data_IF_480551739351
#
_entry.id   IF_480551739351
#
_cell.length_a   1.000
_cell.length_b   1.000
_cell.length_c   1.000
_cell.angle_alpha   90.00
_cell.angle_beta   90.00
_cell.angle_gamma   90.00
#
_symmetry.space_group_name_H-M   'P 1'
#
loop_
_entity.id
_entity.type
_entity.pdbx_description
1 polymer ?
#
# COMPACT_ATOMS: atom_id res chain seq x y z
N UNK A 1 11.96 5.29 -25.39
CA UNK A 1 10.65 5.14 -26.36
C UNK A 1 9.83 4.40 -25.35
N UNK A 2 9.51 2.97 -25.61
CA UNK A 2 8.36 2.24 -25.88
C UNK A 2 7.51 2.62 -24.33
N UNK A 3 8.07 2.89 -23.10
CA UNK A 3 7.05 3.43 -22.04
C UNK A 3 6.75 4.79 -22.30
N UNK A 4 7.33 5.74 -23.30
CA UNK A 4 6.87 7.03 -23.89
C UNK A 4 5.92 7.10 -24.18
N UNK A 5 5.67 6.60 -25.61
CA UNK A 5 4.63 6.41 -26.34
C UNK A 5 3.60 5.84 -25.64
N UNK A 6 3.43 4.73 -25.12
CA UNK A 6 2.19 4.44 -23.97
C UNK A 6 2.03 5.32 -23.01
N UNK A 7 2.95 5.73 -22.39
CA UNK A 7 2.32 6.99 -21.63
C UNK A 7 1.38 8.03 -22.29
N UNK A 8 1.99 8.26 -23.52
CA UNK A 8 1.58 9.27 -24.22
C UNK A 8 0.15 9.11 -25.12
N UNK A 9 0.26 7.80 -25.37
CA UNK A 9 -1.16 7.45 -25.94
C UNK A 9 -2.40 6.98 -24.63
N UNK A 10 -1.58 6.94 -23.54
CA UNK A 10 -2.72 6.58 -22.62
C UNK A 10 -3.36 8.60 -22.13
N UNK A 11 -2.63 9.34 -21.82
CA UNK A 11 -2.81 10.58 -21.54
C UNK A 11 -3.69 11.17 -22.87
N UNK A 12 -3.77 10.80 -24.28
CA UNK A 12 -4.50 11.52 -25.07
C UNK A 12 -6.11 10.45 -24.97
N UNK A 13 -6.04 9.22 -24.64
CA UNK A 13 -7.20 8.51 -24.44
C UNK A 13 -7.90 8.91 -23.05
N UNK A 14 -6.86 9.34 -22.25
CA UNK A 14 -7.91 9.98 -20.67
C UNK A 14 -8.30 11.47 -21.30
N UNK A 15 -8.24 12.18 -22.62
CA UNK A 15 -8.50 13.53 -22.42
C UNK A 15 -10.05 13.29 -23.41
N UNK A 16 -10.38 11.92 -23.85
CA UNK A 16 -11.35 11.72 -24.21
C UNK A 16 -12.30 10.96 -23.84
N UNK A 17 -12.12 10.83 -22.17
CA UNK A 17 -13.31 10.25 -21.35
C UNK A 17 -14.16 11.40 -20.44
N UNK A 18 -13.62 12.31 -20.49
CA UNK A 18 -14.11 13.40 -20.12
C UNK A 18 -15.59 14.23 -20.84
N UNK A 19 -16.69 13.58 -20.44
CA UNK A 19 -18.06 13.72 -21.05
C UNK A 19 -18.77 15.52 -21.35
N UNK A 20 -17.19 16.18 -21.87
CA UNK A 20 -17.75 17.94 -22.16
C UNK A 20 -17.75 18.14 -23.78
N UNK A 21 -17.02 17.13 -24.58
CA UNK A 21 -16.89 17.48 -25.84
C UNK A 21 -17.09 16.04 -27.11
N UNK A 22 -18.57 15.14 -26.83
CA UNK A 22 -18.44 14.13 -27.83
C UNK A 22 -18.92 14.60 -28.97
N UNK A 23 -19.23 15.60 -29.46
CA UNK A 23 -19.34 16.28 -30.73
C UNK A 23 -17.71 16.83 -31.45
N UNK A 24 -17.96 16.09 -32.79
CA UNK A 24 -16.40 16.39 -33.60
C UNK A 24 -16.61 17.79 -33.66
N UNK A 25 -15.64 19.14 -33.96
CA UNK A 25 -15.45 20.01 -34.53
C UNK A 25 -16.33 20.21 -36.10
N UNK A 26 -17.29 20.27 -36.94
CA UNK A 26 -17.72 21.87 -36.18
C UNK A 26 -19.23 22.03 -35.21
N UNK A 27 -19.10 20.41 -34.79
CA UNK A 27 -20.54 20.63 -33.76
C UNK A 27 -20.34 21.41 -32.60
N UNK A 28 -19.27 21.56 -31.87
CA UNK A 28 -19.15 21.63 -30.52
C UNK A 28 -19.01 23.61 -30.44
N UNK A 29 -19.72 24.65 -31.34
CA UNK A 29 -19.86 25.26 -31.25
C UNK A 29 -21.48 25.83 -31.15
N UNK A 30 -22.50 24.61 -31.12
CA UNK A 30 -23.66 25.40 -30.62
C UNK A 30 -24.03 25.07 -29.02
N UNK A 31 -23.71 25.52 -28.04
CA UNK A 31 -24.03 25.71 -26.88
C UNK A 31 -25.09 24.50 -26.64
N UNK A 32 -25.04 23.05 -26.10
CA UNK A 32 -26.65 22.76 -25.53
C UNK A 32 -27.50 23.52 -25.05
N UNK A 33 -28.77 23.12 -25.53
CA UNK A 33 -30.19 24.10 -25.17
C UNK A 33 -30.07 24.02 -23.62
N UNK A 34 -29.84 23.25 -22.98
CA UNK A 34 -29.68 23.15 -21.49
C UNK A 34 -28.62 24.19 -20.57
N UNK A 35 -27.72 24.19 -21.92
CA UNK A 35 -26.19 25.12 -21.20
C UNK A 35 -26.61 26.87 -21.08
N UNK A 36 -27.41 26.87 -22.34
CA UNK A 36 -27.68 28.59 -22.32
C UNK A 36 -28.83 29.04 -21.69
N UNK A 37 -29.82 27.86 -21.30
CA UNK A 37 -30.70 28.69 -20.14
C UNK A 37 -30.33 28.76 -19.08
N UNK A 38 -28.94 27.98 -18.02
CA UNK A 38 -28.36 27.79 -17.14
C UNK A 38 -27.35 29.35 -17.01
N UNK A 39 -27.03 29.75 -17.96
CA UNK A 39 -26.15 30.97 -18.92
C UNK A 39 -27.15 31.76 -18.70
N UNK A 40 -28.32 32.14 -19.00
CA UNK A 40 -29.31 32.74 -19.10
C UNK A 40 -29.48 33.37 -17.25
N UNK A 41 -29.63 32.00 -17.14
CA UNK A 41 -30.22 32.18 -15.06
C UNK A 41 -29.40 32.88 -14.83
N UNK A 42 -27.96 32.57 -14.65
CA UNK A 42 -26.68 33.09 -13.98
C UNK A 42 -26.73 34.62 -14.57
N UNK A 43 -26.83 34.98 -15.70
CA UNK A 43 -27.08 36.38 -15.92
C UNK A 43 -27.67 37.39 -15.43
N UNK A 44 -29.35 36.54 -15.37
CA UNK A 44 -30.32 36.90 -14.79
C UNK A 44 -29.96 37.51 -13.24
N UNK A 45 -29.33 36.36 -12.23
CA UNK A 45 -29.34 36.34 -11.24
C UNK A 45 -28.10 37.36 -10.81
N UNK A 46 -27.17 37.48 -11.35
CA UNK A 46 -25.78 38.96 -11.47
C UNK A 46 -26.42 39.89 -11.65
N UNK A 47 -27.38 40.16 -12.77
CA UNK A 47 -28.34 41.67 -12.70
C UNK A 47 -29.15 41.76 -11.96
N UNK A 48 -29.86 40.96 -11.16
CA UNK A 48 -30.63 41.05 -9.98
C UNK A 48 -30.06 41.13 -8.46
N UNK A 49 -28.64 40.71 -8.79
CA UNK A 49 -27.90 41.41 -7.21
C UNK A 49 -27.03 42.31 -7.57
N UNK A 50 -26.50 42.86 -8.98
CA UNK A 50 -26.10 44.74 -8.93
C UNK A 50 -27.09 45.41 -8.92
N UNK A 51 -28.23 44.62 -9.49
CA UNK A 51 -29.54 46.15 -9.04
C UNK A 51 -30.08 46.38 -7.97
N UNK A 52 -30.17 45.17 -7.27
CA UNK A 52 -30.49 45.33 -5.63
C UNK A 52 -29.30 45.79 -4.41
N UNK A 53 -28.14 46.03 -4.32
CA UNK A 53 -27.40 46.95 -3.59
C UNK A 53 -27.66 48.37 -4.01
N UNK A 54 -28.67 49.03 -4.34
CA UNK A 54 -29.58 50.13 -4.09
C UNK A 54 -30.48 50.15 -4.19
N UNK A 55 -31.15 49.30 -3.28
CA UNK A 55 -32.91 49.16 -3.21
C UNK A 55 -33.02 48.70 -2.20
N UNK A 56 -32.73 49.41 -0.85
CA UNK A 56 -33.38 49.00 0.22
C UNK A 56 -34.88 49.65 0.23
N UNK A 57 -35.80 48.20 1.31
CA UNK A 57 -37.34 48.34 1.72
C UNK A 57 -38.31 48.80 0.52
N UNK A 58 -38.77 47.49 0.77
CA UNK A 58 -40.34 46.73 0.74
C UNK A 58 -40.83 45.77 0.59
N UNK A 59 -41.52 45.02 1.85
CA UNK A 59 -42.34 43.82 1.72
C UNK A 59 -43.56 43.31 1.12
N UNK A 60 -43.19 42.37 0.36
CA UNK A 60 -45.06 41.72 0.35
C UNK A 60 -44.24 40.30 -0.55
N UNK A 61 -44.72 39.06 0.41
CA UNK A 61 -45.26 38.25 -0.02
C UNK A 61 -45.92 37.59 -1.36
N UNK A 62 -45.98 36.14 -1.68
CA UNK A 62 -45.69 35.65 -2.34
C UNK A 62 -45.32 34.01 -2.14
N UNK A 63 -45.86 33.25 -1.11
CA UNK A 63 -45.48 32.21 -1.12
C UNK A 63 -45.65 30.90 -2.05
N UNK A 64 -44.74 30.05 -2.18
CA UNK A 64 -45.10 28.99 -3.01
C UNK A 64 -43.88 27.90 -2.80
N UNK A 65 -43.89 27.00 -2.28
CA UNK A 65 -43.87 25.48 -2.79
C UNK A 65 -42.26 25.01 -2.15
N UNK A 66 -41.88 24.88 -0.88
CA UNK A 66 -41.44 23.28 -0.51
C UNK A 66 -40.67 22.44 -1.21
N UNK A 67 -39.70 22.32 -0.47
CA UNK A 67 -38.80 20.53 -0.65
C UNK A 67 -37.67 20.26 -1.03
N UNK A 68 -36.63 21.01 -0.49
CA UNK A 68 -35.36 19.69 -0.18
C UNK A 68 -35.26 18.72 -0.77
N UNK A 69 -34.22 18.18 -1.58
CA UNK A 69 -33.45 17.29 -1.74
C UNK A 69 -32.52 17.62 -2.18
N UNK A 70 -30.90 17.68 -1.21
CA UNK A 70 -30.18 17.64 -1.14
C UNK A 70 -29.15 16.62 -2.26
N UNK A 71 -29.06 16.83 -3.46
CA UNK A 71 -28.53 16.67 -4.30
C UNK A 71 -26.38 16.79 -3.89
N UNK A 72 -26.18 15.66 -3.32
CA UNK A 72 -24.74 15.58 -3.05
C UNK A 72 -23.69 15.55 -4.15
N UNK A 73 -23.09 16.91 -4.63
CA UNK A 73 -22.56 17.16 -6.10
C UNK A 73 -21.11 17.14 -4.82
N UNK A 74 -20.29 16.05 -4.62
CA UNK A 74 -19.33 15.59 -4.30
C UNK A 74 -18.34 15.90 -5.31
N UNK A 75 -17.59 17.43 -6.26
CA UNK A 75 -17.21 18.05 -6.63
C UNK A 75 -15.96 17.51 -5.71
N UNK A 76 -15.11 16.03 -6.00
CA UNK A 76 -13.63 16.09 -6.26
C UNK A 76 -13.06 17.90 -5.75
N UNK A 77 -12.63 17.53 -4.38
CA UNK A 77 -11.13 18.83 -3.73
C UNK A 77 -10.01 17.73 -4.03
N UNK A 78 -9.96 17.97 -4.87
CA UNK A 78 -8.22 17.92 -5.31
C UNK A 78 -7.06 18.71 -4.63
N UNK A 79 -5.57 17.61 -4.01
CA UNK A 79 -4.72 18.19 -3.54
C UNK A 79 -4.64 18.05 -1.82
N UNK A 80 -3.36 17.35 -1.45
CA UNK A 80 -3.30 17.76 0.12
C UNK A 80 -2.20 18.86 0.01
N UNK A 81 -2.45 19.83 1.19
CA UNK A 81 -1.76 20.55 1.45
C UNK A 81 -0.79 20.79 3.12
N UNK A 82 0.11 20.75 3.08
CA UNK A 82 1.09 19.99 4.11
C UNK A 82 0.80 21.19 5.38
N UNK A 83 1.13 20.72 6.54
CA UNK A 83 1.04 21.57 7.75
C UNK A 83 0.36 20.84 9.03
N UNK A 84 0.38 19.79 9.56
CA UNK A 84 0.32 19.70 11.10
C UNK A 84 -1.08 19.67 11.83
N UNK A 85 -1.61 18.41 11.81
CA UNK A 85 -1.70 18.22 13.36
C UNK A 85 -2.42 16.43 13.44
N UNK A 86 -2.28 16.20 14.82
CA UNK A 86 -2.33 14.61 14.76
C UNK A 86 -3.95 14.24 14.90
N UNK A 87 -4.38 14.85 14.10
CA UNK A 87 -6.06 14.02 14.53
C UNK A 87 -5.98 12.54 14.54
N UNK A 88 -5.93 11.77 15.42
CA UNK A 88 -6.27 10.33 15.48
C UNK A 88 -7.54 9.93 14.71
N UNK A 89 -7.93 9.67 13.45
CA UNK A 89 -8.86 9.38 12.71
C UNK A 89 -9.44 7.75 13.39
N UNK A 90 -10.60 7.99 13.67
CA UNK A 90 -10.92 6.83 14.80
C UNK A 90 -10.66 5.84 13.64
N UNK A 91 -10.43 4.59 13.72
CA UNK A 91 -10.41 3.30 12.85
C UNK A 91 -11.43 2.65 11.84
N UNK A 92 -11.47 2.90 10.65
CA UNK A 92 -12.56 2.11 9.67
C UNK A 92 -12.17 1.06 10.42
N UNK A 93 -12.84 0.33 11.00
CA UNK A 93 -12.63 -0.55 11.75
C UNK A 93 -12.89 -2.08 10.30
N UNK A 94 -13.21 -1.53 9.38
CA UNK A 94 -13.02 -2.55 7.90
C UNK A 94 -12.45 -1.99 7.13
N UNK A 95 -11.37 -2.73 6.68
CA UNK A 95 -10.95 -2.36 5.56
C UNK A 95 -11.19 -2.31 4.45
N UNK A 96 -10.88 -1.18 3.42
CA UNK A 96 -11.99 -1.38 2.23
C UNK A 96 -11.46 -2.16 1.36
N UNK A 97 -12.38 -2.16 0.44
CA UNK A 97 -11.58 -3.25 -0.94
C UNK A 97 -10.24 -2.49 -1.72
N UNK A 98 -10.13 -1.65 -1.49
CA UNK A 98 -8.65 -1.19 -1.85
C UNK A 98 -7.54 -1.16 -1.07
N UNK A 99 -8.14 -1.52 0.44
CA UNK A 99 -6.48 -1.01 1.19
C UNK A 99 -6.79 -2.93 1.02
N UNK A 100 -7.42 -3.73 1.04
CA UNK A 100 -7.19 -5.39 0.52
C UNK A 100 -6.50 -5.48 -0.65
N UNK A 101 -6.79 -5.01 -1.64
CA UNK A 101 -5.89 -5.11 -3.23
C UNK A 101 -4.93 -4.55 -2.55
N UNK A 102 -4.50 -3.62 -2.07
CA UNK A 102 -3.30 -3.01 -1.71
C UNK A 102 -2.39 -3.40 -1.12
N UNK A 103 -2.64 -4.58 0.02
CA UNK A 103 -2.37 -5.19 0.66
C UNK A 103 -1.82 -6.58 0.10
N UNK A 104 -2.85 -7.13 -0.94
CA UNK A 104 -2.70 -8.15 -1.51
C UNK A 104 -1.40 -7.85 -2.38
N UNK A 105 -1.33 -6.72 -3.26
CA UNK A 105 -0.09 -6.17 -4.01
C UNK A 105 1.39 -6.11 -3.50
N UNK A 106 0.93 -5.25 -2.32
CA UNK A 106 2.45 -5.05 -1.61
C UNK A 106 2.78 -6.60 -0.95
N UNK A 107 2.51 -7.73 -1.02
CA UNK A 107 2.16 -8.97 -0.50
C UNK A 107 3.19 -9.41 -1.68
N UNK A 108 2.96 -9.61 -2.69
CA UNK A 108 3.00 -10.44 -4.06
C UNK A 108 4.83 -9.42 -4.13
N UNK A 109 4.77 -7.96 -4.11
CA UNK A 109 5.83 -7.96 -4.48
C UNK A 109 6.76 -7.83 -3.43
N UNK A 110 6.62 -8.06 -2.62
CA UNK A 110 7.67 -7.99 -1.21
C UNK A 110 8.09 -9.51 -1.31
N UNK A 111 7.16 -10.26 -1.78
CA UNK A 111 7.72 -11.91 -2.06
C UNK A 111 8.69 -12.00 -3.22
N UNK A 112 8.00 -11.58 -4.02
CA UNK A 112 8.49 -11.36 -5.63
C UNK A 112 10.21 -10.59 -4.84
N UNK A 113 10.21 -9.80 -4.95
CA UNK A 113 11.36 -9.13 -4.00
C UNK A 113 12.34 -9.86 -3.65
N UNK A 114 12.06 -10.45 -2.28
CA UNK A 114 13.06 -11.32 -2.10
C UNK A 114 13.68 -12.62 -2.46
N UNK A 115 12.38 -13.30 -3.25
CA UNK A 115 12.62 -14.38 -4.44
C UNK A 115 13.92 -13.80 -5.50
N UNK A 116 13.60 -12.47 -6.48
CA UNK A 116 14.16 -11.94 -6.92
C UNK A 116 15.88 -11.35 -6.46
N UNK A 117 16.21 -11.39 -5.05
CA UNK A 117 16.97 -10.82 -4.95
C UNK A 117 17.72 -12.39 -4.79
N UNK A 118 16.93 -13.48 -4.09
CA UNK A 118 17.56 -15.06 -3.69
C UNK A 118 17.99 -15.84 -4.78
N UNK A 119 17.42 -15.03 -6.34
CA UNK A 119 17.82 -15.80 -7.29
C UNK A 119 19.27 -15.20 -8.12
N UNK A 120 19.46 -14.36 -7.64
CA UNK A 120 21.24 -13.77 -7.51
C UNK A 120 22.09 -14.83 -7.23
N UNK A 121 23.08 -15.20 -8.90
CA UNK A 121 23.49 -16.34 -8.31
C UNK A 121 24.51 -16.55 -6.94
N UNK A 122 24.36 -18.08 -6.65
CA UNK A 122 25.18 -18.37 -5.52
C UNK A 122 26.07 -17.71 -5.20
N UNK A 123 26.14 -16.41 -3.65
CA UNK A 123 26.93 -15.92 -3.65
C UNK A 123 28.00 -16.67 -2.83
N UNK A 124 29.12 -16.27 -2.97
CA UNK A 124 30.19 -16.47 -2.40
C UNK A 124 30.49 -16.82 -0.95
N UNK A 125 29.88 -15.48 -0.49
CA UNK A 125 29.30 -15.29 1.25
C UNK A 125 28.35 -16.73 1.68
N UNK A 126 27.76 -17.06 0.65
CA UNK A 126 27.08 -18.44 1.25
C UNK A 126 27.58 -19.39 1.17
N UNK A 127 28.34 -19.92 0.56
CA UNK A 127 29.47 -20.64 0.29
C UNK A 127 29.85 -21.13 1.75
N UNK A 128 30.22 -19.64 1.85
CA UNK A 128 31.45 -19.49 3.18
C UNK A 128 30.63 -19.81 4.39
N UNK A 129 29.76 -19.33 4.45
CA UNK A 129 28.67 -19.19 5.68
C UNK A 129 28.70 -21.26 6.33
N UNK A 130 28.65 -21.62 4.99
CA UNK A 130 27.50 -23.05 4.95
C UNK A 130 29.02 -24.02 5.11
N UNK A 131 30.12 -23.65 4.53
CA UNK A 131 31.74 -24.12 4.84
C UNK A 131 31.98 -23.97 6.32
N UNK A 132 32.13 -23.05 7.05
CA UNK A 132 32.15 -22.24 8.32
C UNK A 132 31.34 -23.19 9.37
N UNK A 133 29.90 -23.81 9.07
CA UNK A 133 28.99 -24.44 9.37
C UNK A 133 29.22 -25.73 9.63
N UNK A 134 29.72 -26.64 8.34
CA UNK A 134 30.03 -27.67 8.42
C UNK A 134 31.53 -27.75 9.08
N UNK A 135 32.52 -26.69 9.48
CA UNK A 135 33.45 -26.92 10.15
C UNK A 135 33.71 -26.94 11.37
N UNK A 136 32.73 -26.30 11.97
CA UNK A 136 31.91 -25.84 13.44
C UNK A 136 31.42 -27.10 13.79
N UNK A 137 30.53 -27.43 13.13
CA UNK A 137 29.93 -29.20 13.54
C UNK A 137 30.81 -30.77 13.68
N UNK A 138 31.43 -30.35 12.54
CA UNK A 138 32.75 -30.94 13.48
C UNK A 138 33.48 -31.01 13.97
N UNK A 139 33.67 -29.87 13.95
CA UNK A 139 35.15 -29.87 15.67
C UNK A 139 33.76 -30.50 16.65
N UNK A 140 32.52 -30.10 16.70
CA UNK A 140 32.06 -30.20 18.03
C UNK A 140 31.48 -31.47 17.85
N UNK A 141 31.45 -32.66 17.54
CA UNK A 141 31.48 -34.07 17.02
C UNK A 141 32.82 -34.71 17.25
N UNK A 142 33.72 -34.05 17.16
CA UNK A 142 35.07 -34.36 17.41
C UNK A 142 35.39 -34.45 19.10
N UNK A 143 34.94 -33.33 19.04
CA UNK A 143 34.74 -32.83 20.68
C UNK A 143 33.95 -33.75 21.53
N UNK A 144 33.14 -34.42 21.06
CA UNK A 144 31.77 -35.25 21.85
C UNK A 144 32.26 -36.89 21.90
N UNK A 145 32.91 -36.82 20.88
CA UNK A 145 33.21 -38.10 20.60
C UNK A 145 34.70 -38.63 21.40
N UNK A 146 35.80 -37.46 21.35
CA UNK A 146 36.43 -37.51 22.82
C UNK A 146 36.46 -37.84 24.12
N UNK A 147 35.94 -36.57 24.13
CA UNK A 147 34.92 -36.68 25.82
C UNK A 147 34.57 -38.08 26.06
N UNK A 148 33.47 -38.75 25.20
CA UNK A 148 32.51 -40.23 25.51
C UNK A 148 34.36 -41.42 25.27
N UNK A 149 34.86 -40.99 24.39
CA UNK A 149 36.29 -41.81 24.57
C UNK A 149 36.53 -41.96 26.05
N UNK A 150 37.18 -40.81 26.19
CA UNK A 150 37.41 -40.55 27.61
C UNK A 150 36.54 -40.72 28.82
N UNK A 151 35.42 -40.77 29.18
CA UNK A 151 34.69 -41.15 29.95
C UNK A 151 34.13 -43.33 29.93
N UNK A 152 34.52 -43.89 28.77
CA UNK A 152 35.11 -45.22 28.64
C UNK A 152 35.88 -45.40 29.09
N UNK A 153 37.23 -44.68 28.74
CA UNK A 153 38.38 -45.19 29.43
C UNK A 153 38.43 -45.33 31.16
N UNK A 154 37.85 -44.29 31.69
CA UNK A 154 37.55 -44.04 32.84
C UNK A 154 36.57 -45.52 33.49
N UNK A 155 35.80 -45.99 33.16
CA UNK A 155 34.99 -46.83 33.03
C UNK A 155 35.79 -48.20 33.41
N UNK A 156 36.06 -48.26 32.08
CA UNK A 156 36.79 -49.65 31.82
C UNK A 156 37.78 -49.68 33.17
N UNK A 157 39.04 -48.80 33.62
CA UNK A 157 39.67 -49.11 34.60
C UNK A 157 39.17 -49.28 35.78
N UNK A 158 37.84 -48.17 36.43
CA UNK A 158 37.38 -48.35 37.65
C UNK A 158 36.84 -49.98 37.46
N UNK A 159 36.29 -50.68 36.82
CA UNK A 159 35.94 -52.04 36.58
C UNK A 159 36.88 -52.47 36.97
N UNK A 160 38.20 -52.72 36.05
CA UNK A 160 39.48 -52.87 35.96
C UNK A 160 40.41 -53.08 37.88
N UNK A 161 39.76 -51.85 37.97
CA UNK A 161 40.49 -51.41 39.71
C UNK A 161 39.63 -52.04 41.04
N UNK A 162 37.81 -52.08 40.97
CA UNK A 162 37.07 -53.04 41.39
C UNK A 162 37.34 -54.76 41.33
N UNK A 163 37.48 -55.11 40.00
CA UNK A 163 38.02 -56.36 39.83
C UNK A 163 39.28 -57.02 40.36
N UNK A 164 40.29 -55.90 40.61
CA UNK A 164 41.54 -56.25 41.18
C UNK A 164 41.87 -56.24 42.51
N UNK A 165 40.86 -55.09 42.85
CA UNK A 165 40.47 -55.62 44.38
C UNK A 165 39.77 -56.53 45.06
N UNK A 166 38.72 -56.93 44.26
CA UNK A 166 38.17 -58.39 44.76
C UNK A 166 38.56 -59.52 44.92
N UNK A 167 39.56 -59.45 44.05
CA UNK A 167 40.60 -60.96 43.94
C UNK A 167 41.65 -61.02 45.16
N UNK A 168 42.53 -59.63 45.29
CA UNK A 168 42.89 -59.64 47.06
C UNK A 168 42.86 -59.95 47.83
N UNK A 169 41.15 -60.17 48.37
CA UNK A 169 40.02 -60.34 49.29
C UNK A 169 39.66 -61.82 49.66
N UNK A 170 40.00 -62.61 48.61
CA UNK A 170 40.01 -64.15 48.79
C UNK A 170 41.75 -64.58 49.51
#
# INVERSE_FOLDING_TARGET
ADVEWKFARAKLWLSYFDEGRTLPAPFNLVPSPKSFYYLVFRIKSCLIHVCKENGHHRNSEVELGRLNSQAKDERFRSYPQSGEEFVHRKSRQHPTRYQNIMKRLIKRYVLKAQVDKESDEVNEGELKEIKQDISSLRYELLEEKSQAAEELALLIQQLGDKFGKNTMRH
#
